data_IF_153898956233
#
_entry.id   IF_153898956233
#
_cell.length_a   1.000
_cell.length_b   1.000
_cell.length_c   1.000
_cell.angle_alpha   90.00
_cell.angle_beta   90.00
_cell.angle_gamma   90.00
#
_symmetry.space_group_name_H-M   'P 1'
#
loop_
_entity.id
_entity.type
_entity.pdbx_description
1 polymer ?
#
# COMPACT_ATOMS: atom_id res chain seq x y z
N UNK A 1 -4.66 -79.04 -19.53
CA UNK A 1 -3.97 -79.21 -18.72
C UNK A 1 -3.93 -78.23 -17.66
N UNK A 2 -5.11 -78.20 -16.49
CA UNK A 2 -5.55 -77.68 -15.79
C UNK A 2 -4.32 -77.74 -14.79
N UNK A 3 -4.44 -76.27 -14.13
CA UNK A 3 -3.29 -75.37 -13.25
C UNK A 3 -4.28 -74.80 -12.15
N UNK A 4 -4.34 -74.98 -10.85
CA UNK A 4 -5.23 -74.55 -9.70
C UNK A 4 -4.71 -73.23 -8.93
N UNK A 5 -5.40 -72.62 -8.60
CA UNK A 5 -5.46 -71.30 -7.72
C UNK A 5 -5.40 -71.57 -6.63
N UNK A 6 -4.38 -71.40 -5.98
CA UNK A 6 -4.73 -71.45 -3.94
C UNK A 6 -5.07 -70.05 -3.68
N UNK A 7 -6.26 -69.49 -3.03
CA UNK A 7 -6.58 -68.69 -2.27
C UNK A 7 -5.29 -68.51 -0.98
N UNK A 8 -4.97 -67.73 -0.55
CA UNK A 8 -4.02 -68.08 1.05
C UNK A 8 -5.36 -66.45 1.69
N UNK A 9 -6.08 -66.97 2.76
CA UNK A 9 -6.46 -66.12 3.50
C UNK A 9 -5.57 -65.82 4.96
N UNK A 10 -5.32 -64.19 4.81
CA UNK A 10 -4.59 -64.19 6.02
C UNK A 10 -5.52 -63.20 7.19
N UNK A 11 -6.30 -63.54 8.16
CA UNK A 11 -6.57 -63.41 9.04
C UNK A 11 -6.12 -62.42 9.92
N UNK A 12 -6.44 -61.01 9.76
CA UNK A 12 -6.10 -59.77 10.76
C UNK A 12 -6.57 -60.07 12.06
N UNK A 13 -6.00 -60.49 13.51
CA UNK A 13 -6.67 -60.14 14.55
C UNK A 13 -6.36 -58.81 14.98
N UNK A 14 -7.86 -58.14 15.59
CA UNK A 14 -7.86 -56.87 16.24
C UNK A 14 -7.47 -56.68 17.53
N UNK A 15 -6.17 -56.35 17.88
CA UNK A 15 -6.11 -56.04 19.43
C UNK A 15 -7.03 -54.89 19.51
N UNK A 16 -8.14 -54.87 20.86
CA UNK A 16 -8.58 -53.60 21.34
C UNK A 16 -8.06 -52.76 22.46
N UNK A 17 -6.78 -52.23 22.41
CA UNK A 17 -6.31 -51.66 23.25
C UNK A 17 -7.35 -50.60 24.14
N UNK A 18 -7.74 -50.66 25.31
CA UNK A 18 -8.38 -49.65 26.68
C UNK A 18 -7.88 -48.94 26.93
N UNK A 19 -7.72 -47.91 26.15
CA UNK A 19 -7.68 -46.32 26.90
C UNK A 19 -7.90 -45.98 27.50
N UNK A 20 -7.68 -46.32 29.10
CA UNK A 20 -8.06 -45.35 30.40
C UNK A 20 -8.21 -43.99 30.34
N UNK A 21 -9.61 -43.41 30.56
CA UNK A 21 -9.56 -41.76 31.09
C UNK A 21 -8.81 -41.34 31.71
N UNK A 22 -7.68 -40.39 31.24
CA UNK A 22 -7.45 -39.06 32.46
C UNK A 22 -8.23 -38.03 31.87
N UNK A 23 -9.58 -37.84 32.98
CA UNK A 23 -10.29 -36.79 33.44
C UNK A 23 -9.14 -35.15 33.62
N UNK A 24 -8.67 -34.58 32.43
CA UNK A 24 -8.34 -33.67 32.96
C UNK A 24 -9.17 -32.45 33.56
N UNK A 25 -8.89 -32.13 34.68
CA UNK A 25 -9.72 -31.03 35.27
C UNK A 25 -9.25 -29.86 34.73
N UNK A 26 -10.25 -29.60 33.77
CA UNK A 26 -9.77 -27.66 32.80
C UNK A 26 -10.18 -27.14 34.30
N UNK A 27 -9.39 -26.22 34.96
CA UNK A 27 -9.16 -25.29 35.92
C UNK A 27 -9.49 -24.26 34.92
N UNK A 28 -10.95 -23.23 35.41
CA UNK A 28 -10.99 -21.84 34.59
C UNK A 28 -9.91 -21.23 35.20
N UNK A 29 -8.95 -20.69 34.65
CA UNK A 29 -8.03 -19.68 35.30
C UNK A 29 -9.57 -18.34 34.77
N UNK A 30 -10.13 -18.27 36.14
CA UNK A 30 -10.56 -16.40 35.92
C UNK A 30 -9.67 -15.23 35.33
N UNK A 31 -9.58 -15.06 34.13
CA UNK A 31 -9.01 -14.16 33.94
C UNK A 31 -10.06 -12.65 34.32
N UNK A 32 -9.63 -11.61 35.10
CA UNK A 32 -9.95 -10.80 35.32
C UNK A 32 -10.40 -9.87 33.50
N UNK A 33 -11.67 -9.54 33.59
CA UNK A 33 -12.28 -8.73 32.72
C UNK A 33 -11.64 -7.43 32.87
N UNK A 34 -10.63 -7.16 31.89
CA UNK A 34 -10.04 -6.17 32.10
C UNK A 34 -11.57 -5.19 30.89
N UNK A 35 -12.03 -4.06 31.91
CA UNK A 35 -12.61 -3.01 31.66
C UNK A 35 -12.06 -1.99 30.45
N UNK A 36 -12.08 -2.71 29.06
CA UNK A 36 -11.30 -1.70 28.30
C UNK A 36 -11.43 -0.09 28.11
N UNK A 37 -10.89 0.60 28.79
CA UNK A 37 -11.12 1.79 28.84
C UNK A 37 -11.54 2.08 27.20
N UNK A 38 -12.30 2.76 26.86
CA UNK A 38 -12.45 3.71 25.55
C UNK A 38 -11.83 4.91 25.88
N UNK A 39 -10.42 4.44 25.38
CA UNK A 39 -9.45 5.61 24.83
C UNK A 39 -9.19 6.64 23.82
N UNK A 40 -8.81 7.27 23.72
CA UNK A 40 -8.48 8.00 22.55
C UNK A 40 -7.82 7.32 21.63
N UNK A 41 -8.05 7.78 19.92
CA UNK A 41 -6.93 7.16 19.76
C UNK A 41 -5.60 7.51 20.15
N UNK A 42 -4.48 6.40 19.36
CA UNK A 42 -2.68 6.62 20.08
C UNK A 42 -2.89 8.48 18.99
N UNK A 43 -2.18 8.75 19.42
CA UNK A 43 -1.57 10.21 18.93
C UNK A 43 -0.41 9.36 17.65
N UNK A 44 -0.69 10.17 16.91
CA UNK A 44 0.96 10.36 15.78
C UNK A 44 2.28 9.77 16.26
N UNK A 45 2.91 8.80 15.58
CA UNK A 45 4.25 8.58 16.01
C UNK A 45 4.85 10.27 16.39
N UNK A 46 5.69 10.07 17.35
CA UNK A 46 6.42 11.53 17.64
C UNK A 46 7.67 11.01 16.80
N UNK A 47 8.20 11.50 15.40
CA UNK A 47 9.21 11.21 14.72
C UNK A 47 10.15 11.36 15.41
N UNK A 48 11.46 10.65 15.26
CA UNK A 48 12.65 11.00 15.80
C UNK A 48 13.68 12.04 15.05
N UNK A 49 14.05 12.77 15.91
CA UNK A 49 15.26 13.73 15.49
C UNK A 49 17.05 12.77 14.73
N UNK A 50 16.06 12.65 13.93
CA UNK A 50 17.44 12.42 12.96
C UNK A 50 17.93 13.82 12.03
N UNK A 51 19.25 13.85 11.61
CA UNK A 51 19.68 15.15 11.34
C UNK A 51 20.93 14.52 10.19
N UNK A 52 21.09 15.42 8.91
CA UNK A 52 21.67 14.91 7.92
C UNK A 52 23.59 15.19 8.21
N UNK A 53 23.81 14.79 7.50
CA UNK A 53 25.31 14.65 7.55
C UNK A 53 26.36 15.82 6.67
N UNK A 54 25.96 15.86 5.63
CA UNK A 54 26.30 16.64 4.31
C UNK A 54 25.35 17.89 4.24
N UNK A 55 25.71 19.09 3.07
CA UNK A 55 24.74 20.09 3.17
C UNK A 55 23.72 19.00 1.89
N UNK A 56 22.88 20.25 1.74
CA UNK A 56 21.91 19.65 0.82
C UNK A 56 21.98 19.34 -1.13
N UNK A 57 21.75 18.42 -1.29
CA UNK A 57 22.24 18.29 -2.60
C UNK A 57 21.56 18.73 -3.83
N UNK A 58 22.13 19.43 -4.60
CA UNK A 58 22.06 20.53 -5.40
C UNK A 58 20.74 20.30 -5.87
N UNK A 59 20.22 18.87 -6.47
CA UNK A 59 19.07 18.87 -6.82
C UNK A 59 17.73 19.21 -6.48
N UNK A 60 18.44 19.56 -4.86
CA UNK A 60 17.43 19.49 -3.52
C UNK A 60 17.60 20.85 -2.57
N UNK A 61 17.99 21.96 -2.89
CA UNK A 61 18.33 23.02 -1.81
C UNK A 61 17.46 23.39 -0.76
N UNK A 62 16.52 23.24 -1.01
CA UNK A 62 14.83 23.35 0.11
C UNK A 62 14.77 22.06 0.82
N UNK A 63 15.52 21.20 0.27
CA UNK A 63 15.13 19.55 1.54
C UNK A 63 14.92 19.88 3.15
N UNK A 64 13.78 19.21 3.47
CA UNK A 64 14.14 19.04 5.10
C UNK A 64 15.24 18.55 5.00
N UNK A 65 15.57 19.01 6.39
CA UNK A 65 16.89 18.22 7.11
C UNK A 65 16.49 16.52 7.42
N UNK A 66 15.29 16.64 7.87
CA UNK A 66 15.00 15.20 8.41
C UNK A 66 15.14 13.80 6.86
N UNK A 67 14.50 14.26 6.12
CA UNK A 67 14.11 13.86 4.68
C UNK A 67 15.61 13.64 3.92
N UNK A 68 16.27 14.74 4.30
CA UNK A 68 17.95 14.68 3.89
C UNK A 68 18.47 13.74 4.06
N UNK A 69 18.33 12.72 5.72
CA UNK A 69 19.05 12.13 6.26
C UNK A 69 18.88 10.80 6.01
N UNK A 70 17.23 10.56 5.34
CA UNK A 70 17.16 9.64 5.16
C UNK A 70 17.19 9.29 3.49
N UNK A 71 17.72 10.39 2.44
CA UNK A 71 18.05 10.64 1.30
C UNK A 71 19.82 10.18 1.54
N UNK A 72 20.40 10.63 2.25
CA UNK A 72 21.61 10.21 2.51
C UNK A 72 21.90 8.71 2.65
N UNK A 73 21.08 8.23 3.75
CA UNK A 73 21.14 7.05 4.48
C UNK A 73 21.05 6.06 2.53
N UNK A 74 19.98 6.26 2.23
CA UNK A 74 19.93 5.78 1.00
C UNK A 74 20.80 5.34 0.15
N UNK A 75 21.43 7.02 -0.20
CA UNK A 75 22.86 7.10 -0.90
C UNK A 75 24.01 6.21 -0.35
N UNK A 76 23.91 6.01 0.61
CA UNK A 76 24.55 5.07 1.80
C UNK A 76 25.27 4.20 1.42
N UNK A 77 24.17 3.16 0.75
CA UNK A 77 24.13 1.79 0.34
C UNK A 77 24.90 1.43 -1.19
N UNK A 78 25.35 2.72 -1.73
CA UNK A 78 26.22 2.43 -3.17
C UNK A 78 25.46 1.60 -3.93
N UNK A 79 24.17 1.44 -4.12
CA UNK A 79 23.46 0.81 -5.00
C UNK A 79 23.77 1.60 -6.74
N UNK A 80 23.85 0.57 -7.18
CA UNK A 80 23.88 1.47 -8.46
C UNK A 80 22.02 1.65 -8.77
N UNK A 81 22.05 3.31 -10.20
CA UNK A 81 21.44 3.67 -10.42
C UNK A 81 20.03 2.56 -10.85
N UNK A 82 18.16 3.15 -10.90
CA UNK A 82 17.63 1.74 -10.76
C UNK A 82 17.38 1.74 -12.45
N UNK A 83 17.51 2.76 -13.20
CA UNK A 83 17.87 2.34 -14.97
C UNK A 83 18.48 1.80 -15.72
N UNK A 84 19.98 1.40 -14.17
CA UNK A 84 21.16 0.56 -14.75
C UNK A 84 21.12 -1.12 -14.49
N UNK A 85 19.67 -1.60 -14.17
CA UNK A 85 19.68 -2.66 -13.02
C UNK A 85 18.31 -3.28 -13.78
N UNK A 86 18.07 -4.89 -13.58
CA UNK A 86 17.47 -5.65 -13.91
C UNK A 86 16.32 -5.69 -12.75
N UNK A 87 15.16 -5.80 -13.42
CA UNK A 87 13.42 -5.98 -12.27
C UNK A 87 14.08 -6.38 -11.15
N UNK A 88 14.98 -7.92 -11.71
CA UNK A 88 14.90 -8.74 -10.43
C UNK A 88 16.11 -8.32 -9.25
N UNK A 89 17.24 -7.87 -9.69
CA UNK A 89 18.44 -6.69 -8.89
C UNK A 89 17.65 -5.38 -8.08
N UNK A 90 16.32 -4.83 -8.61
CA UNK A 90 16.03 -3.85 -8.29
C UNK A 90 14.93 -4.49 -7.30
N UNK A 91 14.10 -5.40 -7.00
CA UNK A 91 13.86 -5.85 -5.95
C UNK A 91 14.51 -6.40 -4.95
N UNK A 92 15.76 -6.49 -5.11
CA UNK A 92 16.97 -6.76 -4.16
C UNK A 92 17.49 -5.95 -3.34
N UNK A 93 17.12 -4.60 -3.52
CA UNK A 93 18.40 -3.47 -3.70
C UNK A 93 17.31 -3.27 -2.26
N UNK A 94 17.97 -2.45 -1.35
CA UNK A 94 17.79 -1.47 -0.23
C UNK A 94 16.48 -0.43 -0.80
N UNK A 95 15.64 -0.48 -0.03
CA UNK A 95 14.67 0.84 -0.27
C UNK A 95 15.04 1.91 0.76
N UNK A 96 13.99 2.99 0.37
CA UNK A 96 13.88 4.27 1.28
C UNK A 96 13.46 3.46 2.77
N UNK A 97 12.37 2.31 2.91
CA UNK A 97 12.00 1.76 3.95
C UNK A 97 13.29 0.68 5.00
N UNK A 98 14.04 0.70 3.86
CA UNK A 98 15.44 0.08 4.63
C UNK A 98 16.13 1.37 4.97
N UNK A 99 16.21 2.56 4.60
CA UNK A 99 16.89 3.39 4.95
C UNK A 99 15.98 4.23 6.44
N UNK A 100 14.66 4.05 6.50
CA UNK A 100 14.08 4.71 7.70
C UNK A 100 14.09 3.49 8.83
N UNK A 101 14.50 2.14 8.71
CA UNK A 101 14.82 1.48 9.45
C UNK A 101 16.13 1.09 10.39
N UNK A 102 16.71 1.82 8.89
CA UNK A 102 18.65 1.59 9.44
C UNK A 102 18.64 3.11 10.58
N UNK A 103 17.82 3.99 10.31
CA UNK A 103 18.27 5.45 11.08
C UNK A 103 17.60 5.03 12.65
N UNK A 104 16.47 4.20 12.46
CA UNK A 104 15.87 3.90 13.55
C UNK A 104 16.91 3.60 14.61
N UNK A 105 17.41 2.21 14.30
CA UNK A 105 17.92 1.37 14.23
C UNK A 105 19.53 2.16 15.31
N UNK A 106 19.93 2.93 14.03
CA UNK A 106 21.45 3.42 14.39
C UNK A 106 21.41 4.61 15.70
N UNK A 107 20.04 4.90 15.71
CA UNK A 107 19.77 5.50 16.56
C UNK A 107 19.21 5.61 18.57
N UNK A 108 19.74 3.69 18.50
CA UNK A 108 19.12 2.74 19.49
C UNK A 108 18.05 3.01 20.21
N UNK A 109 16.83 3.14 19.17
CA UNK A 109 15.16 3.10 19.54
C UNK A 109 14.86 1.68 19.01
N UNK A 110 13.81 1.81 19.82
CA UNK A 110 12.99 0.39 19.01
C UNK A 110 12.02 0.95 18.32
N UNK A 111 11.50 0.64 16.74
CA UNK A 111 10.41 1.33 16.12
C UNK A 111 9.07 0.91 16.98
N UNK A 112 8.32 1.99 17.24
CA UNK A 112 7.36 2.16 17.43
C UNK A 112 6.36 1.61 16.53
N UNK A 113 5.41 0.40 16.69
CA UNK A 113 4.66 -0.19 15.58
C UNK A 113 3.35 0.48 15.93
N UNK A 114 2.27 1.07 15.06
CA UNK A 114 0.92 0.84 15.43
C UNK A 114 0.14 -0.03 16.20
N UNK A 115 -1.17 -0.04 16.93
CA UNK A 115 -1.55 -0.94 17.54
C UNK A 115 -2.64 -1.39 16.36
N UNK A 116 -2.02 -1.99 15.62
CA UNK A 116 -2.72 -3.12 14.63
C UNK A 116 -2.68 -4.92 14.62
N UNK A 117 -3.40 -5.58 14.25
CA UNK A 117 -3.39 -6.57 13.97
C UNK A 117 -3.27 -7.44 12.84
N UNK A 118 -2.45 -7.75 12.59
CA UNK A 118 -1.74 -8.24 11.07
C UNK A 118 -1.89 -9.73 10.78
N UNK A 119 -2.54 -9.72 9.55
CA UNK A 119 -3.34 -10.77 8.97
C UNK A 119 -3.16 -11.53 7.69
N UNK A 120 -2.93 -12.42 7.44
CA UNK A 120 -2.59 -12.69 5.95
C UNK A 120 -3.73 -13.46 5.43
N UNK A 121 -4.53 -13.50 3.46
CA UNK A 121 -5.02 -14.10 3.36
C UNK A 121 -5.25 -13.60 1.95
N UNK A 122 -5.63 -15.78 1.30
CA UNK A 122 -5.62 -14.79 -0.19
C UNK A 122 -7.14 -15.40 -0.49
N UNK A 123 -7.27 -13.98 -1.57
CA UNK A 123 -8.84 -13.93 -1.68
C UNK A 123 -9.17 -15.22 -2.75
N UNK A 124 -10.17 -15.51 -3.29
CA UNK A 124 -9.90 -16.24 -4.27
C UNK A 124 -10.60 -15.66 -5.64
N UNK A 125 -9.76 -14.48 -6.11
CA UNK A 125 -9.61 -13.46 -7.17
C UNK A 125 -8.73 -13.47 -7.77
N UNK A 126 -8.34 -13.22 -8.78
CA UNK A 126 -7.79 -12.99 -9.78
C UNK A 126 -6.64 -13.75 -10.12
N UNK A 127 -5.44 -14.20 -10.54
CA UNK A 127 -4.55 -15.50 -10.73
C UNK A 127 -5.28 -16.88 -9.90
N UNK A 128 -4.64 -17.76 -11.58
CA UNK A 128 -5.18 -18.91 -10.78
C UNK A 128 -5.57 -19.88 -9.01
N UNK A 129 -3.98 -19.16 -8.80
CA UNK A 129 -3.39 -19.30 -7.02
C UNK A 129 -4.35 -18.72 -6.28
N UNK A 130 -5.31 -17.32 -6.78
CA UNK A 130 -5.93 -16.75 -5.68
C UNK A 130 -5.02 -15.06 -5.59
N UNK A 131 -5.21 -13.96 -4.98
CA UNK A 131 -4.17 -12.72 -4.49
C UNK A 131 -4.45 -12.61 -3.41
N UNK A 132 -3.09 -12.96 -2.73
CA UNK A 132 -2.53 -12.72 -1.54
C UNK A 132 -2.90 -10.92 -0.91
N UNK A 133 -3.58 -10.79 0.12
CA UNK A 133 -3.49 -9.72 0.76
C UNK A 133 -3.03 -9.82 1.92
N UNK A 134 -2.54 -8.44 2.56
CA UNK A 134 -2.15 -8.44 3.87
C UNK A 134 -3.20 -7.15 4.79
N UNK A 135 -4.11 -7.84 5.89
CA UNK A 135 -4.89 -7.00 6.52
C UNK A 135 -4.53 -6.08 7.65
N UNK A 136 -4.39 -5.27 7.91
CA UNK A 136 -4.54 -4.32 9.12
C UNK A 136 -5.70 -3.85 10.21
N UNK A 137 -5.84 -4.69 11.15
CA UNK A 137 -6.92 -4.34 11.86
C UNK A 137 -6.18 -3.41 13.21
N UNK A 138 -7.50 -2.35 13.46
CA UNK A 138 -6.70 -1.56 15.06
C UNK A 138 -7.39 -2.71 15.66
N UNK A 139 -6.66 -2.04 17.29
CA UNK A 139 -5.93 -3.13 18.35
C UNK A 139 -7.68 -2.83 19.16
N UNK A 140 -7.73 -1.23 18.79
CA UNK A 140 -8.90 -0.61 19.31
C UNK A 140 -10.22 -1.15 19.34
N UNK A 141 -11.36 -1.30 20.54
CA UNK A 141 -12.52 -1.74 20.21
C UNK A 141 -13.45 -1.16 19.41
N UNK A 142 -14.00 -1.70 18.44
CA UNK A 142 -15.36 -0.84 17.54
C UNK A 142 -16.62 -1.31 18.22
N UNK A 143 -17.56 -0.29 18.55
CA UNK A 143 -18.56 -0.39 18.49
C UNK A 143 -19.58 -1.29 17.02
N UNK A 144 -18.89 -1.51 16.06
CA UNK A 144 -19.79 -1.96 15.12
C UNK A 144 -18.86 -2.56 13.52
N UNK A 145 -18.91 -2.98 12.56
CA UNK A 145 -18.41 -3.27 11.27
C UNK A 145 -17.24 -2.15 11.30
N UNK A 146 -16.14 -2.24 10.81
CA UNK A 146 -15.54 -1.19 10.37
C UNK A 146 -15.21 -0.68 9.44
N UNK A 147 -15.12 0.52 8.75
CA UNK A 147 -14.94 1.00 7.34
C UNK A 147 -13.31 -0.05 7.15
N UNK A 148 -13.51 0.33 5.48
CA UNK A 148 -12.04 -0.87 5.08
C UNK A 148 -11.82 0.07 3.84
N UNK A 149 -10.37 0.46 3.64
CA UNK A 149 -9.76 0.94 2.98
C UNK A 149 -8.68 -0.05 2.03
N UNK A 150 -9.15 0.00 0.83
CA UNK A 150 -8.51 -1.19 -0.42
C UNK A 150 -7.02 -0.19 -0.56
N UNK A 151 -5.74 -0.83 -0.22
CA UNK A 151 -4.91 -0.21 -0.50
C UNK A 151 -3.76 -0.61 -1.52
N UNK A 152 -3.04 -0.28 -2.20
CA UNK A 152 -2.24 -0.17 -3.06
C UNK A 152 -1.03 0.41 -3.24
N UNK A 153 0.21 -0.63 -3.02
CA UNK A 153 1.20 0.28 -2.99
C UNK A 153 2.18 0.49 -4.21
N UNK A 154 3.19 1.15 -3.72
CA UNK A 154 3.88 1.67 -4.56
C UNK A 154 5.06 0.95 -5.17
N UNK A 155 6.18 1.27 -6.04
CA UNK A 155 6.95 0.64 -6.77
C UNK A 155 7.27 0.53 -8.39
N UNK A 156 6.00 1.56 -8.57
CA UNK A 156 6.15 1.56 -10.43
C UNK A 156 5.55 0.24 -11.22
N UNK A 157 4.28 -0.48 -10.44
CA UNK A 157 4.31 -2.20 -10.78
C UNK A 157 5.29 -2.77 -11.39
N UNK A 158 6.44 -2.78 -10.59
CA UNK A 158 7.56 -3.07 -11.36
C UNK A 158 8.75 -3.88 -9.65
N UNK A 159 8.36 -3.23 -9.02
CA UNK A 159 9.12 -3.66 -7.81
C UNK A 159 8.38 -3.53 -6.57
N UNK A 160 9.03 -3.54 -5.34
CA UNK A 160 8.25 -3.36 -3.66
C UNK A 160 7.47 -4.68 -3.48
N UNK A 161 6.84 -4.61 -2.63
CA UNK A 161 5.83 -5.32 -2.03
C UNK A 161 4.88 -4.96 -0.98
N UNK A 162 4.44 -5.66 -0.33
CA UNK A 162 3.71 -5.35 1.13
C UNK A 162 4.33 -4.77 2.12
N UNK A 163 5.68 -5.46 2.85
CA UNK A 163 6.45 -5.45 3.51
C UNK A 163 6.67 -3.85 3.30
N UNK A 164 7.66 -3.43 2.01
CA UNK A 164 7.84 -2.14 1.73
C UNK A 164 7.12 -1.17 2.01
N UNK A 165 5.91 -0.97 1.76
CA UNK A 165 4.53 -0.11 2.44
C UNK A 165 3.66 -0.46 3.48
N UNK A 166 4.22 -1.47 4.43
CA UNK A 166 3.85 -1.52 5.58
C UNK A 166 3.57 -0.59 6.33
N UNK A 167 4.27 0.91 6.32
CA UNK A 167 4.16 1.51 7.76
C UNK A 167 3.18 2.71 6.94
N UNK A 168 2.89 3.04 6.20
CA UNK A 168 2.03 4.03 5.35
C UNK A 168 0.32 3.03 5.68
N UNK A 169 0.59 1.85 5.22
CA UNK A 169 -0.86 1.08 5.26
C UNK A 169 -1.22 1.02 7.18
N UNK A 170 -0.20 0.84 7.35
CA UNK A 170 -0.68 0.45 9.31
C UNK A 170 -0.94 2.09 9.91
N UNK A 171 -0.12 3.02 9.29
CA UNK A 171 -0.79 4.02 9.91
C UNK A 171 -2.28 4.38 9.39
N UNK A 172 -2.69 4.39 8.36
CA UNK A 172 -4.22 4.22 7.71
C UNK A 172 -4.67 3.55 8.96
N UNK A 173 -4.53 2.16 9.08
CA UNK A 173 -5.60 1.33 9.58
C UNK A 173 -5.58 1.83 11.55
N UNK A 174 -4.45 2.25 11.94
CA UNK A 174 -4.58 2.81 13.06
C UNK A 174 -4.95 4.14 13.16
N UNK A 175 -4.98 4.89 12.64
CA UNK A 175 -5.24 6.74 12.73
C UNK A 175 -7.10 6.41 12.20
N UNK A 176 -7.17 5.80 11.35
CA UNK A 176 -8.25 6.03 10.55
C UNK A 176 -9.72 4.87 11.76
N UNK A 177 -9.32 4.03 12.28
CA UNK A 177 -10.00 2.67 12.96
C UNK A 177 -10.94 1.65 11.75
N UNK A 178 -10.00 2.20 10.80
CA UNK A 178 -10.58 1.19 9.19
C UNK A 178 -9.39 0.03 9.60
N UNK A 179 -10.09 -1.45 8.91
CA UNK A 179 -9.44 -2.29 8.08
C UNK A 179 -9.01 -2.07 6.74
N UNK A 180 -7.34 -2.22 7.21
CA UNK A 180 -6.10 -1.79 5.96
C UNK A 180 -6.55 -3.28 5.05
N UNK A 181 -6.39 -3.38 3.99
CA UNK A 181 -6.74 -4.60 3.17
C UNK A 181 -5.15 -4.25 2.02
N UNK A 182 -4.39 -4.47 2.32
CA UNK A 182 -2.91 -4.32 1.33
C UNK A 182 -2.96 -5.02 0.57
N UNK A 183 -3.13 -5.26 -0.97
CA UNK A 183 -2.95 -6.08 -2.07
C UNK A 183 -1.74 -6.26 -2.82
N UNK A 184 -1.30 -7.21 -2.51
CA UNK A 184 0.15 -8.24 -3.34
C UNK A 184 0.16 -8.34 -5.01
N UNK A 185 -0.52 -7.28 -5.91
CA UNK A 185 -0.95 -7.57 -7.13
C UNK A 185 0.22 -7.78 -7.92
N UNK A 186 -0.02 -8.30 -9.23
CA UNK A 186 1.24 -9.43 -9.68
C UNK A 186 1.99 -7.92 -10.41
N UNK A 187 3.44 -8.24 -10.60
CA UNK A 187 4.49 -6.99 -11.01
C UNK A 187 4.81 -7.65 -12.53
N UNK A 188 5.30 -6.29 -13.20
CA UNK A 188 6.18 -6.79 -14.22
C UNK A 188 7.12 -6.96 -14.22
N UNK A 189 8.07 -6.92 -14.95
CA UNK A 189 7.65 -7.56 -16.42
C UNK A 189 7.26 -8.56 -16.59
N UNK A 190 7.18 -9.89 -15.69
CA UNK A 190 6.33 -11.39 -15.71
C UNK A 190 5.15 -10.76 -16.14
N UNK A 191 4.28 -10.14 -15.41
CA UNK A 191 2.91 -9.60 -15.79
C UNK A 191 2.93 -8.59 -16.33
N UNK A 192 2.99 -7.81 -17.63
CA UNK A 192 2.95 -6.60 -18.12
C UNK A 192 1.05 -6.23 -18.11
N UNK A 193 1.16 -4.55 -18.32
CA UNK A 193 0.17 -3.90 -18.14
C UNK A 193 -0.93 -4.66 -19.37
N UNK A 194 -2.19 -4.40 -18.31
CA UNK A 194 -3.12 -4.37 -17.45
C UNK A 194 -3.66 -4.80 -16.37
N UNK A 195 -2.16 -6.30 -16.16
CA UNK A 195 -2.18 -7.21 -15.20
C UNK A 195 -2.51 -6.79 -13.58
N UNK A 196 -2.03 -5.58 -13.27
CA UNK A 196 -1.80 -4.98 -12.01
C UNK A 196 -2.95 -4.16 -11.84
N UNK A 197 -3.77 -3.62 -12.82
CA UNK A 197 -5.11 -3.02 -12.50
C UNK A 197 -6.04 -3.78 -12.45
N UNK A 198 -6.34 -5.05 -13.29
CA UNK A 198 -7.13 -6.27 -13.08
C UNK A 198 -6.89 -7.15 -11.81
N UNK A 199 -5.94 -7.35 -11.17
CA UNK A 199 -5.67 -7.78 -9.77
C UNK A 199 -6.21 -6.68 -8.78
N UNK A 200 -5.63 -5.32 -8.81
CA UNK A 200 -6.01 -4.39 -8.10
C UNK A 200 -8.04 -3.99 -8.29
N UNK A 201 -8.43 -4.03 -9.38
CA UNK A 201 -10.13 -4.34 -9.53
C UNK A 201 -10.84 -5.40 -8.98
N UNK A 202 -9.97 -6.64 -9.01
CA UNK A 202 -10.42 -8.09 -8.19
C UNK A 202 -10.64 -8.28 -7.29
N UNK A 203 -9.64 -7.35 -6.23
CA UNK A 203 -9.17 -7.24 -4.66
C UNK A 203 -10.53 -6.48 -4.19
N UNK A 204 -10.84 -5.02 -4.86
CA UNK A 204 -11.24 -4.36 -4.95
C UNK A 204 -12.97 -5.25 -4.97
N UNK A 205 -13.13 -5.69 -6.08
CA UNK A 205 -14.87 -6.34 -6.05
C UNK A 205 -15.19 -7.03 -5.32
N UNK A 206 -13.93 -8.07 -4.79
CA UNK A 206 -14.33 -9.09 -3.54
C UNK A 206 -14.61 -8.35 -2.25
N UNK A 207 -13.77 -7.04 -1.92
CA UNK A 207 -13.84 -6.67 -0.80
C UNK A 207 -15.63 -5.93 -0.61
N UNK A 208 -16.04 -5.34 -1.75
CA UNK A 208 -17.19 -4.78 -2.02
C UNK A 208 -18.36 -6.00 -1.54
N UNK A 209 -18.13 -7.22 -2.35
CA UNK A 209 -18.94 -8.49 -1.82
C UNK A 209 -18.63 -9.09 -0.16
N UNK A 210 -17.81 -8.42 0.03
CA UNK A 210 -17.27 -9.85 1.25
C UNK A 210 -17.01 -8.51 2.50
N UNK A 211 -16.97 -7.29 2.51
CA UNK A 211 -16.36 -6.49 4.08
C UNK A 211 -17.23 -7.45 5.16
N UNK A 212 -18.25 -7.92 5.06
CA UNK A 212 -19.25 -8.20 6.47
C UNK A 212 -18.21 -9.48 7.19
N UNK A 213 -17.39 -11.00 5.98
CA UNK A 213 -16.58 -11.88 5.99
C UNK A 213 -15.21 -11.72 7.07
N UNK A 214 -14.88 -9.98 6.91
CA UNK A 214 -13.93 -9.63 7.42
C UNK A 214 -13.64 -8.28 8.80
N UNK A 215 -14.95 -8.52 8.97
CA UNK A 215 -15.78 -7.15 10.09
C UNK A 215 -15.67 -5.90 9.55
N UNK A 216 -16.03 -5.80 8.53
CA UNK A 216 -16.23 -4.48 7.45
C UNK A 216 -17.06 -4.40 6.93
N UNK A 217 -17.63 -3.30 7.10
CA UNK A 217 -19.14 -2.19 6.74
C UNK A 217 -18.67 -2.18 5.34
N UNK A 218 -19.27 -2.57 4.28
CA UNK A 218 -19.84 -2.64 2.69
C UNK A 218 -20.32 -1.51 2.10
N UNK A 219 -20.87 -0.40 3.10
CA UNK A 219 -21.36 0.91 2.72
C UNK A 219 -19.73 1.68 2.88
N UNK A 220 -18.96 1.59 3.53
CA UNK A 220 -17.63 2.09 3.96
C UNK A 220 -16.68 2.19 3.32
N UNK A 221 -15.97 1.99 1.97
CA UNK A 221 -15.15 1.33 1.48
C UNK A 221 -14.48 2.07 0.93
N UNK A 222 -12.95 2.57 0.67
CA UNK A 222 -12.45 3.68 0.40
C UNK A 222 -11.45 3.06 -0.08
N UNK A 223 -10.55 3.42 -1.50
CA UNK A 223 -9.38 3.08 -1.88
C UNK A 223 -8.62 4.24 -1.63
N UNK A 224 -7.42 3.43 -1.39
CA UNK A 224 -6.08 4.07 -1.19
C UNK A 224 -4.55 3.62 -1.97
N UNK A 225 -3.68 4.24 -1.91
CA UNK A 225 -2.71 3.76 -2.45
C UNK A 225 -1.73 5.22 -2.16
N UNK A 226 0.02 4.82 -3.41
CA UNK A 226 1.28 5.23 -3.32
C UNK A 226 1.72 5.35 -4.37
N UNK A 227 2.17 5.85 -5.05
CA UNK A 227 3.03 6.10 -6.59
C UNK A 227 1.92 5.74 -7.60
N UNK A 228 2.55 4.54 -7.85
CA UNK A 228 1.69 3.36 -8.77
C UNK A 228 0.46 3.15 -8.11
N UNK A 229 -0.02 2.85 -6.76
CA UNK A 229 -0.84 2.18 -6.43
C UNK A 229 -1.75 3.45 -6.08
N UNK A 230 -1.13 4.83 -6.42
CA UNK A 230 -2.00 6.04 -6.20
C UNK A 230 -2.70 6.26 -7.55
N UNK A 231 -2.16 6.07 -8.65
CA UNK A 231 -2.57 5.37 -9.66
C UNK A 231 -3.72 4.02 -9.56
N UNK A 232 -3.35 3.04 -9.36
CA UNK A 232 -4.25 2.28 -8.87
C UNK A 232 -5.86 2.55 -8.18
N UNK A 233 -5.72 3.15 -7.32
CA UNK A 233 -6.61 3.38 -6.55
C UNK A 233 -7.71 4.51 -7.08
N UNK A 234 -7.83 5.09 -8.35
CA UNK A 234 -8.27 6.22 -9.09
C UNK A 234 -8.79 5.04 -10.28
N UNK A 235 -8.07 4.62 -10.74
CA UNK A 235 -7.78 3.41 -11.73
C UNK A 235 -9.29 2.16 -11.18
N UNK A 236 -9.29 1.77 -10.50
CA UNK A 236 -9.63 0.56 -9.89
C UNK A 236 -11.34 1.29 -9.62
N UNK A 237 -11.42 2.82 -8.83
CA UNK A 237 -12.71 3.30 -8.93
C UNK A 237 -13.35 3.74 -10.48
N UNK A 238 -12.75 4.38 -11.54
CA UNK A 238 -13.13 4.24 -12.71
C UNK A 238 -13.75 2.60 -13.48
N UNK A 239 -12.81 1.65 -13.18
CA UNK A 239 -12.98 0.21 -13.50
C UNK A 239 -14.05 -0.11 -12.65
N UNK A 240 -14.18 0.31 -11.42
CA UNK A 240 -15.58 0.13 -10.71
C UNK A 240 -17.19 0.73 -11.16
N UNK A 241 -17.02 2.03 -11.91
CA UNK A 241 -17.78 2.48 -12.49
C UNK A 241 -18.50 2.15 -14.03
N UNK A 242 -17.34 1.74 -14.45
CA UNK A 242 -17.82 1.04 -15.93
C UNK A 242 -17.91 -0.54 -15.66
N UNK A 243 -17.51 -0.92 -14.76
CA UNK A 243 -18.19 -2.23 -14.68
C UNK A 243 -19.32 -2.45 -13.57
N UNK A 244 -19.96 -1.10 -13.16
CA UNK A 244 -21.64 -1.16 -12.71
C UNK A 244 -21.33 -1.71 -10.76
N UNK A 245 -19.76 -1.86 -10.24
CA UNK A 245 -19.45 -2.47 -9.35
C UNK A 245 -19.74 -1.06 -7.83
N UNK A 246 -19.85 -1.34 -7.10
CA UNK A 246 -20.21 -0.03 -5.76
C UNK A 246 -18.84 0.79 -5.99
N UNK A 247 -18.77 2.04 -6.38
CA UNK A 247 -17.60 3.10 -6.23
C UNK A 247 -17.34 3.19 -4.63
N UNK A 248 -16.04 3.10 -4.43
CA UNK A 248 -15.37 3.56 -3.21
C UNK A 248 -16.12 5.03 -2.50
N UNK A 249 -16.02 5.31 -1.27
CA UNK A 249 -16.47 6.68 -0.91
C UNK A 249 -15.91 7.71 -0.83
N UNK A 250 -14.34 7.44 -0.79
CA UNK A 250 -13.20 8.25 -1.09
C UNK A 250 -11.94 7.52 -1.79
N UNK A 251 -11.57 8.35 -2.39
CA UNK A 251 -10.40 7.83 -3.05
C UNK A 251 -9.16 8.75 -2.41
N UNK A 252 -8.01 7.75 -1.74
CA UNK A 252 -6.64 8.51 -1.24
C UNK A 252 -5.22 8.25 -2.28
N UNK A 253 -5.17 9.18 -2.95
CA UNK A 253 -3.84 9.22 -4.14
C UNK A 253 -3.06 9.82 -3.32
N UNK A 254 -2.13 9.27 -3.46
CA UNK A 254 -0.65 9.46 -2.58
C UNK A 254 0.67 9.64 -3.79
N UNK A 255 1.40 10.72 -3.94
CA UNK A 255 1.75 11.20 -5.33
C UNK A 255 1.85 10.50 -6.47
N UNK A 256 0.89 10.25 -6.96
CA UNK A 256 -0.03 9.15 -7.71
C UNK A 256 0.79 9.59 -9.59
N UNK A 257 1.33 8.38 -10.03
CA UNK A 257 1.77 8.31 -11.48
C UNK A 257 -0.17 8.76 -11.99
N UNK A 258 0.07 10.22 -12.87
CA UNK A 258 -1.28 10.09 -13.83
C UNK A 258 -0.88 9.97 -14.69
N UNK A 259 0.35 10.53 -14.90
CA UNK A 259 0.58 10.62 -16.84
C UNK A 259 1.08 9.63 -17.25
N UNK A 260 1.33 9.12 -18.79
CA UNK A 260 2.53 8.22 -19.21
C UNK A 260 3.35 9.14 -20.16
N UNK A 261 2.93 10.63 -19.45
CA UNK A 261 3.65 11.47 -20.29
C UNK A 261 5.37 11.62 -18.91
N UNK A 262 6.80 11.59 -19.26
CA UNK A 262 7.36 11.89 -18.57
C UNK A 262 8.38 13.44 -19.22
N UNK A 263 7.75 14.27 -19.37
CA UNK A 263 7.96 15.29 -19.81
C UNK A 263 7.39 16.27 -19.17
N UNK A 264 6.71 16.23 -18.21
CA UNK A 264 5.67 17.68 -17.59
C UNK A 264 6.91 18.58 -16.86
N UNK A 265 6.99 19.77 -16.23
CA UNK A 265 7.69 20.48 -15.17
C UNK A 265 8.41 19.87 -14.33
N UNK A 266 7.58 19.24 -13.65
CA UNK A 266 8.42 18.21 -12.74
C UNK A 266 9.36 17.33 -12.53
N UNK A 267 8.95 16.37 -13.87
CA UNK A 267 10.00 15.77 -14.56
C UNK A 267 11.32 16.86 -14.87
N UNK A 268 11.57 17.87 -15.92
CA UNK A 268 12.78 18.59 -15.84
C UNK A 268 13.07 19.21 -14.30
N UNK A 269 12.62 19.68 -13.76
CA UNK A 269 12.78 20.08 -12.54
C UNK A 269 13.71 19.38 -11.33
N UNK A 270 13.16 18.14 -11.17
CA UNK A 270 13.66 16.93 -10.34
C UNK A 270 13.98 15.95 -11.18
N UNK A 271 14.56 16.11 -12.18
CA UNK A 271 15.10 14.93 -13.02
C UNK A 271 16.08 13.90 -12.36
N UNK A 272 16.54 13.98 -11.00
CA UNK A 272 17.57 13.90 -10.51
C UNK A 272 16.94 13.30 -9.03
N UNK A 273 16.02 13.61 -8.90
CA UNK A 273 16.01 13.44 -7.10
C UNK A 273 16.07 11.54 -7.03
N UNK A 274 15.90 11.85 -5.79
CA UNK A 274 15.98 10.60 -5.34
C UNK A 274 15.06 10.43 -3.89
N UNK A 275 14.51 8.91 -3.68
CA UNK A 275 14.64 8.05 -4.82
C UNK A 275 14.18 7.62 -6.00
N UNK A 276 12.94 8.75 -6.52
CA UNK A 276 12.89 8.67 -7.73
C UNK A 276 13.10 9.10 -8.92
N UNK A 277 13.92 8.85 -9.89
CA UNK A 277 14.03 10.18 -11.13
C UNK A 277 13.82 9.96 -12.32
N UNK A 278 13.58 10.87 -13.47
CA UNK A 278 13.16 10.77 -14.17
C UNK A 278 13.53 9.07 -15.07
N UNK A 279 15.06 8.88 -15.39
CA UNK A 279 15.60 7.85 -15.49
C UNK A 279 14.58 6.55 -15.46
N UNK A 280 14.48 6.61 -13.58
CA UNK A 280 13.74 5.57 -13.01
C UNK A 280 11.78 5.43 -13.82
N UNK A 281 11.53 6.05 -13.56
CA UNK A 281 10.16 6.53 -13.93
C UNK A 281 10.24 5.70 -15.77
N UNK A 282 11.30 6.30 -16.59
CA UNK A 282 11.24 5.63 -17.95
C UNK A 282 11.82 4.32 -17.95
N UNK A 283 12.45 3.48 -16.59
CA UNK A 283 12.61 2.34 -16.49
C UNK A 283 11.61 1.66 -16.03
N UNK A 284 10.65 2.11 -15.03
CA UNK A 284 9.64 1.36 -14.84
C UNK A 284 8.28 1.37 -15.86
N UNK A 285 8.03 2.57 -16.67
CA UNK A 285 7.13 2.17 -18.08
C UNK A 285 7.63 1.70 -19.50
N UNK A 286 8.91 1.16 -19.20
CA UNK A 286 9.65 0.53 -20.10
C UNK A 286 9.55 -0.89 -19.58
N UNK A 287 9.41 -1.21 -18.33
CA UNK A 287 8.92 -2.65 -17.59
C UNK A 287 7.41 -3.01 -17.70
N UNK A 288 6.64 -1.97 -17.77
CA UNK A 288 5.49 -2.05 -17.17
C UNK A 288 4.24 -2.68 -18.71
N UNK A 289 5.22 -1.09 -19.62
CA UNK A 289 3.64 -1.55 -20.42
C UNK A 289 4.26 -2.41 -21.63
N UNK A 290 3.07 -3.04 -21.83
CA UNK A 290 3.39 -3.93 -23.33
C UNK A 290 3.85 -3.32 -24.38
N UNK A 291 3.62 -2.15 -24.39
CA UNK A 291 3.74 -1.57 -26.51
C UNK A 291 3.83 0.13 -25.81
N UNK A 292 4.50 1.13 -26.21
CA UNK A 292 4.54 2.39 -26.07
C UNK A 292 3.05 3.21 -25.72
N UNK A 293 2.56 2.70 -26.71
CA UNK A 293 0.81 3.45 -26.83
C UNK A 293 -0.26 3.15 -25.72
N UNK A 294 0.27 1.87 -24.82
CA UNK A 294 -0.33 2.01 -23.64
C UNK A 294 -0.15 3.14 -22.50
N UNK A 295 0.52 3.98 -22.51
CA UNK A 295 1.45 4.93 -21.81
C UNK A 295 -0.25 5.96 -22.22
N UNK A 296 -0.23 6.21 -23.04
CA UNK A 296 -1.96 6.79 -23.26
C UNK A 296 -3.43 5.62 -22.22
N UNK A 297 -3.15 5.28 -22.39
CA UNK A 297 -3.99 4.20 -21.83
C UNK A 297 -5.11 5.21 -20.53
N UNK A 298 -5.96 5.32 -20.23
CA UNK A 298 -6.90 6.04 -19.52
C UNK A 298 -6.28 5.67 -18.36
N UNK A 299 -6.19 4.20 -17.89
CA UNK A 299 -5.75 3.66 -16.90
C UNK A 299 -4.26 3.67 -16.36
N UNK A 300 -3.51 4.74 -17.22
CA UNK A 300 -2.29 5.33 -16.86
C UNK A 300 -2.20 6.38 -16.65
N UNK A 301 -2.47 7.30 -18.13
CA UNK A 301 -2.67 8.48 -18.29
C UNK A 301 -4.15 8.83 -17.79
N UNK A 302 -4.34 8.95 -15.89
CA UNK A 302 -5.15 9.78 -15.40
C UNK A 302 -6.04 11.08 -16.37
N UNK A 303 -5.16 11.63 -16.01
CA UNK A 303 -5.18 13.37 -16.26
C UNK A 303 -6.31 13.05 -17.80
N UNK A 304 -6.12 12.70 -18.92
CA UNK A 304 -6.55 12.09 -20.17
C UNK A 304 -8.46 11.72 -20.06
N UNK A 305 -8.41 11.00 -18.88
CA UNK A 305 -9.49 9.65 -18.95
C UNK A 305 -10.66 10.83 -18.62
N UNK A 306 -11.67 10.16 -18.92
CA UNK A 306 -13.44 10.21 -18.22
C UNK A 306 -13.39 10.45 -16.79
N UNK A 307 -13.59 11.02 -16.03
CA UNK A 307 -13.23 10.79 -14.32
C UNK A 307 -14.83 11.63 -14.07
N UNK A 308 -15.80 12.07 -14.90
CA UNK A 308 -17.47 12.20 -14.64
C UNK A 308 -17.56 11.31 -13.41
N UNK A 309 -18.45 11.60 -12.56
CA UNK A 309 -18.76 10.78 -11.24
C UNK A 309 -18.10 10.08 -10.56
N UNK A 310 -16.99 10.30 -10.62
CA UNK A 310 -15.71 9.90 -9.61
C UNK A 310 -16.09 9.85 -8.33
N UNK A 311 -15.45 9.46 -7.16
CA UNK A 311 -15.74 9.52 -5.84
C UNK A 311 -14.77 10.98 -5.23
N UNK A 312 -15.63 11.65 -4.51
CA UNK A 312 -14.44 12.57 -3.78
C UNK A 312 -12.68 12.17 -3.79
N UNK A 313 -12.06 12.84 -3.97
CA UNK A 313 -10.97 12.35 -4.05
C UNK A 313 -9.75 13.46 -3.41
N UNK A 314 -8.64 12.72 -2.32
CA UNK A 314 -7.93 13.20 -1.76
C UNK A 314 -6.45 13.37 -2.55
N UNK A 315 -5.25 14.23 -2.63
CA UNK A 315 -4.10 13.94 -3.63
C UNK A 315 -3.31 14.10 -2.38
N UNK A 316 -2.26 13.40 -1.99
CA UNK A 316 -0.87 14.28 -0.77
C UNK A 316 0.28 14.08 -2.03
N UNK A 317 1.06 15.09 -2.59
CA UNK A 317 2.17 15.32 -3.16
C UNK A 317 3.88 15.52 -1.93
N UNK A 318 4.24 14.92 -2.29
CA UNK A 318 5.46 15.44 -2.27
C UNK A 318 5.97 16.90 -3.42
N UNK A 319 6.82 17.78 -2.32
CA UNK A 319 7.10 18.56 -3.27
C UNK A 319 8.35 18.32 -4.32
N UNK A 320 9.54 17.63 -3.57
CA UNK A 320 10.37 17.31 -4.52
C UNK A 320 10.53 15.85 -5.11
N UNK A 321 9.78 16.20 -6.11
CA UNK A 321 9.19 14.74 -6.59
C UNK A 321 8.87 14.98 -8.58
N UNK A 322 9.26 14.15 -8.83
CA UNK A 322 9.43 14.08 -10.71
C UNK A 322 7.68 14.36 -10.78
N UNK A 323 6.49 13.58 -9.98
CA UNK A 323 5.64 13.68 -9.71
C UNK A 323 4.15 14.59 -9.44
N UNK A 324 5.08 15.68 -9.05
CA UNK A 324 4.24 16.53 -8.40
C UNK A 324 3.16 17.60 -9.35
N UNK A 325 3.79 17.38 -10.87
CA UNK A 325 2.87 17.93 -12.14
C UNK A 325 1.91 16.45 -12.40
N UNK A 326 2.28 15.26 -12.42
CA UNK A 326 0.77 14.18 -12.04
C UNK A 326 0.09 14.93 -11.43
N UNK A 327 0.20 14.82 -9.77
CA UNK A 327 -0.82 14.85 -9.08
C UNK A 327 -1.95 16.78 -8.95
N UNK A 328 -1.22 16.96 -9.64
CA UNK A 328 -1.36 18.66 -9.72
C UNK A 328 -2.67 18.10 -11.62
N UNK A 329 -2.27 17.77 -12.06
CA UNK A 329 -2.85 17.66 -13.43
C UNK A 329 -3.91 16.77 -13.34
N UNK A 330 -4.05 15.93 -12.93
CA UNK A 330 -4.94 14.88 -12.02
C UNK A 330 -5.68 15.62 -11.17
N UNK A 331 -5.44 16.64 -10.52
CA UNK A 331 -6.54 17.01 -9.64
C UNK A 331 -7.32 18.36 -10.01
N UNK A 332 -6.40 19.06 -10.97
CA UNK A 332 -7.01 19.62 -11.77
C UNK A 332 -8.07 19.23 -12.60
N UNK A 333 -7.94 17.86 -13.99
CA UNK A 333 -8.64 17.05 -14.47
C UNK A 333 -9.67 16.75 -13.48
N UNK A 334 -9.81 16.04 -12.11
CA UNK A 334 -11.06 15.64 -11.63
C UNK A 334 -12.21 17.03 -11.18
N UNK A 335 -11.29 17.82 -11.00
CA UNK A 335 -12.29 19.33 -10.77
C UNK A 335 -12.74 19.76 -12.05
N UNK A 336 -12.42 19.61 -13.27
CA UNK A 336 -12.99 19.76 -14.32
C UNK A 336 -14.39 18.87 -14.71
N UNK A 337 -13.86 17.43 -14.31
CA UNK A 337 -14.95 16.77 -14.15
C UNK A 337 -16.18 16.20 -12.68
N UNK A 338 -16.27 17.94 -12.33
CA UNK A 338 -17.03 18.21 -11.60
C UNK A 338 -17.09 17.33 -9.73
N UNK A 339 -15.70 17.14 -9.89
CA UNK A 339 -15.18 16.05 -8.86
C UNK A 339 -14.78 16.79 -7.29
N UNK A 340 -15.58 16.28 -6.46
CA UNK A 340 -14.78 17.34 -5.25
C UNK A 340 -13.12 16.76 -4.99
N UNK A 341 -11.79 17.76 -5.08
CA UNK A 341 -10.58 17.36 -5.01
C UNK A 341 -10.35 18.26 -3.80
N UNK A 342 -9.32 17.23 -2.97
CA UNK A 342 -8.45 18.42 -2.29
C UNK A 342 -6.95 17.59 -2.30
N UNK A 343 -6.26 18.81 -2.77
CA UNK A 343 -4.38 18.35 -3.26
C UNK A 343 -4.16 19.59 -1.87
N UNK A 344 -2.84 18.57 -1.08
CA UNK A 344 -2.03 18.83 -0.32
C UNK A 344 -0.36 18.50 -1.28
N UNK A 345 -0.07 19.78 -1.00
CA UNK A 345 1.89 19.88 -1.68
C UNK A 345 2.45 19.56 0.05
N UNK A 346 3.67 18.56 0.33
CA UNK A 346 4.27 18.42 1.53
C UNK A 346 5.41 19.36 0.95
N UNK A 347 6.04 20.04 1.72
CA UNK A 347 7.35 20.89 1.41
C UNK A 347 8.52 19.97 2.12
N UNK A 348 9.08 20.40 0.91
CA UNK A 348 11.12 20.18 1.32
C UNK A 348 10.80 18.47 1.33
N UNK A 349 10.16 17.39 1.35
CA UNK A 349 10.05 15.68 1.27
C UNK A 349 10.05 15.67 -0.61
N UNK A 350 10.76 14.44 -0.49
CA UNK A 350 10.96 13.85 -2.17
C UNK A 350 9.96 12.48 -2.15
N UNK A 351 9.63 12.28 -3.01
CA UNK A 351 8.46 10.99 -3.60
C UNK A 351 9.35 9.51 -2.54
N UNK A 352 8.21 8.62 -1.76
CA UNK A 352 7.85 7.44 -0.86
C UNK A 352 7.75 8.39 0.76
N UNK A 353 7.81 9.46 0.90
CA UNK A 353 7.80 9.95 2.03
C UNK A 353 7.09 9.78 2.85
N UNK A 354 5.60 9.21 2.08
CA UNK A 354 4.66 8.83 3.17
C UNK A 354 4.54 7.29 4.30
N UNK A 355 5.24 6.85 4.18
CA UNK A 355 6.13 5.84 5.35
C UNK A 355 7.21 6.04 6.05
N UNK A 356 7.29 7.61 6.21
CA UNK A 356 8.64 7.87 6.76
C UNK A 356 8.39 7.63 8.07
N UNK A 357 7.02 8.26 8.98
CA UNK A 357 6.68 8.39 10.27
C UNK A 357 7.68 8.54 10.93
N UNK A 358 8.30 7.61 10.96
CA UNK A 358 9.15 7.41 12.42
C UNK A 358 10.59 8.33 12.35
N UNK A 359 10.75 8.92 11.44
CA UNK A 359 12.24 10.16 11.45
C UNK A 359 11.95 11.37 10.92
N UNK A 360 10.16 11.46 10.33
CA UNK A 360 9.87 12.49 9.31
C UNK A 360 8.29 12.94 9.62
N UNK A 361 8.76 14.18 10.04
CA UNK A 361 7.48 14.57 10.44
C UNK A 361 6.86 15.47 9.48
N UNK A 362 7.20 15.63 8.35
CA UNK A 362 6.08 16.09 6.89
C UNK A 362 5.65 14.02 7.13
N UNK A 363 6.00 13.08 6.95
CA UNK A 363 5.36 11.99 7.08
C UNK A 363 4.20 11.80 7.79
N UNK A 364 4.58 12.02 9.44
CA UNK A 364 3.29 12.24 10.22
C UNK A 364 2.36 12.53 9.93
N UNK A 365 2.50 14.25 9.67
CA UNK A 365 1.13 14.89 9.19
C UNK A 365 0.78 14.53 8.46
N UNK A 366 1.37 14.14 6.87
CA UNK A 366 0.58 13.72 5.64
C UNK A 366 -0.63 12.30 5.90
N UNK A 367 -0.21 11.73 6.63
CA UNK A 367 -0.54 10.55 7.57
C UNK A 367 -2.13 11.20 8.27
N UNK A 368 -1.30 11.82 9.54
CA UNK A 368 -2.62 12.27 9.84
C UNK A 368 -3.93 13.20 9.16
N UNK A 369 -3.16 13.67 7.72
CA UNK A 369 -4.23 14.76 6.85
C UNK A 369 -4.87 13.52 6.31
N UNK A 370 -4.28 12.55 5.61
CA UNK A 370 -4.78 11.57 4.90
C UNK A 370 -6.06 10.45 5.91
N UNK A 371 -5.59 10.53 6.87
CA UNK A 371 -6.65 9.47 7.94
C UNK A 371 -7.91 10.41 8.25
N UNK A 372 -7.21 12.06 8.35
CA UNK A 372 -8.80 12.89 8.58
C UNK A 372 -9.50 12.91 7.66
N UNK A 373 -8.92 12.93 6.35
CA UNK A 373 -10.08 12.80 5.15
C UNK A 373 -10.97 11.35 4.96
N UNK A 374 -10.06 10.42 5.23
CA UNK A 374 -10.97 9.24 4.99
C UNK A 374 -11.77 9.07 6.37
N UNK A 375 -11.70 10.07 7.45
CA UNK A 375 -12.62 9.34 8.65
C UNK A 375 -13.69 10.23 8.41
N UNK A 376 -13.67 11.64 8.03
CA UNK A 376 -14.62 12.49 7.45
C UNK A 376 -15.81 11.84 6.02
N UNK A 377 -14.72 11.28 5.13
CA UNK A 377 -15.98 10.38 4.29
C UNK A 377 -16.34 9.30 4.75
N UNK A 378 -15.71 8.16 6.30
CA UNK A 378 -16.76 7.57 6.68
C UNK A 378 -17.80 8.19 7.12
N UNK A 379 -18.03 9.10 7.99
CA UNK A 379 -18.76 9.81 8.79
C UNK A 379 -18.26 9.63 10.48
N UNK A 380 -16.59 9.87 10.46
CA UNK A 380 -16.21 9.37 11.74
C UNK A 380 -15.44 11.06 12.10
#
# INVERSE_FOLDING_TARGET
MRLSTSRLALSFAASVLVLSGCTAVRQAVDMPTATMATGPIPPALTPMAVRPIGPPPAWAPDIDPQMQAVVEQLMSYEQPPLDAVTPFQARNEKSATNAVNDLVIKSGMLPMRPMVDIAHRVLPVGPPDGLLVRMYTPLAPASGPRPVVVYYHGGGWVIADLETYEAGAMALAAQTGAIVVSVAYRLAPENKFPAQHEDAFAAYQWVTQNAAQIGGDPARIATAGESAGGNLAVAVAMMARERRVALPVHILSVYPIADGDTQSPSYDQYANAAPLSRAGMVWFFGHTLARPADAQNPMISLVGADLSGMPPTTIVNAQIDVLTSDGEELAAALTRAGVGVERRVFPGVTHEFFGMAAVLNQSAEAQAYAAGRLRAAFGM
#
